data_IF_316029174770
#
_entry.id   IF_316029174770
#
_cell.length_a   1.000
_cell.length_b   1.000
_cell.length_c   1.000
_cell.angle_alpha   90.00
_cell.angle_beta   90.00
_cell.angle_gamma   90.00
#
_symmetry.space_group_name_H-M   'P 1'
#
loop_
_entity.id
_entity.type
_entity.pdbx_description
1 polymer ?
#
# COMPACT_ATOMS: atom_id res chain seq x y z
N UNK A 1 33.90 6.31 -28.30
CA UNK A 1 33.62 5.57 -27.40
C UNK A 1 33.46 5.83 -25.98
N UNK A 2 32.56 6.68 -25.97
CA UNK A 2 32.18 7.09 -24.55
C UNK A 2 31.55 6.22 -23.75
N UNK A 3 32.41 5.55 -22.43
CA UNK A 3 31.77 4.90 -21.36
C UNK A 3 31.03 4.86 -20.52
N UNK A 4 29.57 5.38 -20.34
CA UNK A 4 28.62 6.06 -19.14
C UNK A 4 28.69 5.08 -17.94
N UNK A 5 29.37 5.54 -17.25
CA UNK A 5 29.02 4.90 -15.59
C UNK A 5 28.08 4.87 -15.27
N UNK A 6 27.06 4.03 -14.98
CA UNK A 6 25.51 3.71 -14.20
C UNK A 6 26.55 4.05 -12.57
N UNK A 7 25.78 5.34 -11.80
CA UNK A 7 26.18 5.52 -10.51
C UNK A 7 24.57 4.76 -9.85
N UNK A 8 25.23 3.45 -9.53
CA UNK A 8 24.54 2.65 -8.52
C UNK A 8 23.84 3.67 -7.35
N UNK A 9 22.41 3.87 -6.93
CA UNK A 9 22.37 4.87 -5.73
C UNK A 9 21.25 3.65 -5.02
N UNK A 10 21.97 2.89 -4.14
CA UNK A 10 21.34 2.33 -2.93
C UNK A 10 21.21 3.57 -1.77
N UNK A 11 20.36 2.46 -1.12
CA UNK A 11 19.98 3.30 0.54
C UNK A 11 19.25 4.20 0.63
N UNK A 12 17.50 3.89 0.79
CA UNK A 12 17.06 5.20 1.34
C UNK A 12 17.43 5.02 3.04
N UNK A 13 18.06 5.83 3.84
CA UNK A 13 18.69 5.67 4.85
C UNK A 13 18.20 6.28 6.23
N UNK A 14 17.45 5.50 6.87
CA UNK A 14 16.29 6.00 7.62
C UNK A 14 17.35 6.14 9.19
N UNK A 15 18.13 7.19 9.41
CA UNK A 15 18.71 7.94 10.06
C UNK A 15 17.98 8.15 11.32
N UNK A 16 18.06 7.83 12.57
CA UNK A 16 18.22 8.20 13.85
C UNK A 16 18.12 9.56 14.23
N UNK A 17 17.55 10.08 14.60
CA UNK A 17 17.29 11.24 15.73
C UNK A 17 17.54 11.33 16.97
N UNK A 18 18.82 10.91 17.50
CA UNK A 18 19.11 10.73 18.57
C UNK A 18 19.49 12.61 18.77
N UNK A 19 18.81 13.27 20.13
CA UNK A 19 19.72 13.97 20.99
C UNK A 19 18.56 14.38 21.91
N UNK A 20 18.39 14.33 23.59
CA UNK A 20 17.81 14.87 24.19
C UNK A 20 17.34 14.63 25.53
N UNK A 21 18.33 14.02 26.41
CA UNK A 21 17.71 13.76 27.86
C UNK A 21 17.68 14.85 28.36
N UNK A 22 16.17 15.04 28.78
CA UNK A 22 15.77 15.78 30.11
C UNK A 22 15.08 14.97 31.55
N UNK A 23 16.07 14.96 32.22
CA UNK A 23 15.60 14.52 33.75
C UNK A 23 14.74 16.09 34.41
N UNK A 24 13.02 15.00 34.44
CA UNK A 24 12.35 15.71 34.46
C UNK A 24 11.42 14.79 36.14
N UNK A 25 11.91 15.39 37.23
CA UNK A 25 11.40 14.80 38.56
C UNK A 25 10.15 14.48 38.68
N UNK A 26 9.36 13.28 38.54
CA UNK A 26 8.06 12.97 38.89
C UNK A 26 7.67 13.24 40.73
N UNK A 27 6.36 14.28 40.52
CA UNK A 27 5.97 13.88 41.59
C UNK A 27 4.56 13.12 41.82
N UNK A 28 4.18 12.73 42.10
CA UNK A 28 2.98 11.67 42.57
C UNK A 28 1.85 12.44 42.90
N UNK A 29 0.85 12.48 42.24
CA UNK A 29 -0.23 13.43 42.51
C UNK A 29 -1.14 12.07 42.79
N UNK A 30 -1.81 11.51 43.59
CA UNK A 30 -2.53 10.18 43.54
C UNK A 30 -4.06 10.64 42.91
N UNK A 31 -4.51 11.27 42.15
CA UNK A 31 -5.77 10.98 41.82
C UNK A 31 -6.85 9.76 42.02
N UNK A 32 -7.77 9.45 42.78
CA UNK A 32 -8.60 8.83 42.28
C UNK A 32 -9.26 7.99 41.13
N UNK A 33 -9.35 6.79 41.08
CA UNK A 33 -10.34 6.31 39.47
C UNK A 33 -12.00 7.09 39.34
N UNK A 34 -11.76 7.72 38.35
CA UNK A 34 -13.05 7.99 37.68
C UNK A 34 -13.78 6.44 37.28
N UNK A 35 -14.80 5.99 37.50
CA UNK A 35 -15.80 5.03 37.39
C UNK A 35 -16.53 5.89 35.87
N UNK A 36 -15.77 5.94 34.49
CA UNK A 36 -16.60 6.03 33.88
C UNK A 36 -17.51 4.74 33.09
N UNK A 37 -18.66 4.97 33.28
CA UNK A 37 -19.72 4.25 32.63
C UNK A 37 -19.71 4.09 31.07
N UNK A 38 -19.73 2.83 30.25
CA UNK A 38 -19.75 2.87 28.89
C UNK A 38 -21.47 3.24 28.63
N UNK A 39 -21.51 3.52 27.53
CA UNK A 39 -22.54 3.18 26.28
C UNK A 39 -21.69 3.82 25.19
N UNK A 40 -20.75 3.83 24.70
CA UNK A 40 -20.23 4.70 23.75
C UNK A 40 -19.66 3.73 22.60
N UNK A 41 -19.19 2.14 22.52
CA UNK A 41 -18.47 1.64 22.00
C UNK A 41 -19.62 0.89 21.10
N UNK A 42 -21.00 0.65 21.28
CA UNK A 42 -21.85 0.06 20.58
C UNK A 42 -22.48 0.68 19.74
N UNK A 43 -22.37 1.99 19.69
CA UNK A 43 -22.71 3.01 18.20
C UNK A 43 -21.50 3.18 16.90
N UNK A 44 -20.66 2.91 17.11
CA UNK A 44 -19.74 2.60 15.73
C UNK A 44 -19.57 1.14 15.17
N UNK A 45 -20.29 0.33 16.16
CA UNK A 45 -20.30 -1.50 15.20
C UNK A 45 -21.51 -1.13 14.47
N UNK A 46 -22.89 -0.55 14.61
CA UNK A 46 -24.31 -0.41 13.72
C UNK A 46 -23.89 0.10 12.61
N UNK A 47 -22.85 1.46 12.60
CA UNK A 47 -22.48 2.12 11.52
C UNK A 47 -21.60 1.77 10.36
N UNK A 48 -20.49 0.25 10.95
CA UNK A 48 -19.95 -0.27 10.16
C UNK A 48 -20.86 -1.47 9.23
N UNK A 49 -21.95 -2.49 9.88
CA UNK A 49 -22.90 -3.07 9.01
C UNK A 49 -23.44 -2.52 8.11
N UNK A 50 -23.75 -1.37 8.63
CA UNK A 50 -24.74 -0.60 7.13
C UNK A 50 -24.20 -0.30 5.83
N UNK A 51 -22.72 0.22 5.89
CA UNK A 51 -21.47 0.09 4.77
C UNK A 51 -22.01 -1.12 4.06
N UNK A 52 -21.43 -2.23 4.60
CA UNK A 52 -21.55 -3.27 3.73
C UNK A 52 -22.85 -4.01 3.34
N UNK A 53 -23.74 -3.44 4.03
CA UNK A 53 -25.31 -3.24 3.13
C UNK A 53 -25.92 -2.60 2.25
N UNK A 54 -24.73 -1.32 2.05
CA UNK A 54 -25.49 -0.84 0.88
C UNK A 54 -24.93 -1.02 -0.30
N UNK A 55 -23.99 -1.60 -1.01
CA UNK A 55 -23.41 -2.09 -1.78
C UNK A 55 -24.09 -3.19 -2.56
N UNK A 56 -25.30 -4.32 -2.07
CA UNK A 56 -25.72 -4.94 -2.59
C UNK A 56 -24.57 -6.06 -3.01
N UNK A 57 -23.40 -6.33 -2.89
CA UNK A 57 -22.55 -7.62 -3.33
C UNK A 57 -22.76 -8.53 -2.34
N UNK A 58 -23.34 -9.27 -2.60
CA UNK A 58 -23.46 -10.68 -2.09
C UNK A 58 -22.62 -11.24 -3.02
N UNK A 59 -21.92 -12.27 -1.97
CA UNK A 59 -21.19 -13.26 -1.80
C UNK A 59 -21.25 -14.60 -2.78
N UNK A 60 -21.47 -13.86 -4.31
CA UNK A 60 -21.61 -14.85 -5.62
C UNK A 60 -20.73 -14.87 -6.30
N UNK A 61 -18.93 -14.94 -5.64
CA UNK A 61 -18.10 -14.45 -7.15
C UNK A 61 -17.23 -16.17 -5.81
N UNK A 62 -17.59 -17.34 -6.32
CA UNK A 62 -16.17 -17.67 -6.51
C UNK A 62 -15.83 -17.93 -7.62
N UNK A 63 -15.39 -16.66 -8.03
CA UNK A 63 -14.46 -15.79 -9.14
C UNK A 63 -13.58 -17.21 -9.25
N UNK A 64 -13.08 -17.70 -10.21
CA UNK A 64 -11.96 -18.47 -11.30
C UNK A 64 -10.72 -17.45 -11.09
N UNK A 65 -10.56 -18.06 -9.66
CA UNK A 65 -8.75 -17.52 -9.39
C UNK A 65 -7.91 -18.00 -10.17
N UNK A 66 -7.45 -16.56 -10.83
CA UNK A 66 -6.32 -16.94 -11.92
C UNK A 66 -5.27 -18.41 -11.74
N UNK A 67 -5.04 -18.44 -12.72
CA UNK A 67 -4.03 -19.25 -12.54
C UNK A 67 -2.78 -18.58 -12.43
N UNK A 68 -2.50 -17.47 -13.02
CA UNK A 68 -1.11 -16.77 -12.93
C UNK A 68 -1.23 -16.01 -11.69
N UNK A 69 -0.38 -16.10 -10.65
CA UNK A 69 -0.80 -15.42 -9.39
C UNK A 69 -0.39 -13.92 -9.95
N UNK A 70 0.76 -13.54 -10.59
CA UNK A 70 0.57 -12.10 -11.26
C UNK A 70 -0.88 -11.13 -11.15
N UNK A 71 -1.30 -11.79 -11.80
CA UNK A 71 -2.91 -10.97 -12.61
C UNK A 71 -3.74 -11.53 -11.96
N UNK A 72 -3.44 -12.64 -10.65
CA UNK A 72 -4.87 -12.41 -9.61
C UNK A 72 -4.74 -10.82 -8.33
N UNK A 73 -3.34 -10.64 -8.49
CA UNK A 73 -2.62 -10.17 -7.36
C UNK A 73 -3.01 -8.30 -8.04
N UNK A 74 -3.32 -8.47 -9.61
CA UNK A 74 -2.98 -7.30 -10.36
C UNK A 74 -4.65 -6.40 -10.29
N UNK A 75 -5.45 -7.94 -10.14
CA UNK A 75 -6.93 -7.48 -10.38
C UNK A 75 -7.54 -7.31 -9.05
N UNK A 76 -6.84 -7.42 -8.00
CA UNK A 76 -6.98 -7.16 -6.70
C UNK A 76 -6.57 -5.66 -6.73
N UNK A 77 -5.54 -4.94 -6.67
CA UNK A 77 -4.48 -3.67 -6.80
C UNK A 77 -5.59 -2.95 -7.76
N UNK A 78 -6.13 -3.02 -8.88
CA UNK A 78 -6.68 -2.46 -9.76
C UNK A 78 -8.37 -2.42 -9.66
N UNK A 79 -8.68 -3.34 -8.88
CA UNK A 79 -9.84 -3.06 -8.30
C UNK A 79 -9.95 -2.13 -6.92
N UNK A 80 -8.81 -1.68 -6.54
CA UNK A 80 -9.51 -0.43 -5.68
C UNK A 80 -8.14 0.91 -6.06
N UNK A 81 -7.46 0.72 -6.18
CA UNK A 81 -6.03 1.87 -6.96
C UNK A 81 -6.90 2.02 -8.55
N UNK A 82 -8.03 1.95 -9.08
CA UNK A 82 -8.05 2.24 -10.38
C UNK A 82 -8.61 3.66 -10.70
N UNK A 83 -8.83 4.40 -10.21
CA UNK A 83 -9.27 5.79 -10.43
C UNK A 83 -7.66 7.10 -10.12
N UNK A 84 -7.72 8.33 -10.78
CA UNK A 84 -6.50 9.00 -10.24
C UNK A 84 -7.14 9.72 -8.72
N UNK A 85 -5.89 9.81 -8.07
CA UNK A 85 -6.36 10.87 -6.84
C UNK A 85 -5.77 12.10 -7.13
N UNK A 86 -5.68 13.06 -6.29
CA UNK A 86 -4.76 13.96 -6.15
C UNK A 86 -4.73 14.48 -4.17
N UNK A 87 -5.07 13.58 -3.47
CA UNK A 87 -5.78 14.09 -2.00
C UNK A 87 -4.21 15.02 -1.28
N UNK A 88 -4.14 16.17 -0.80
CA UNK A 88 -3.02 17.13 -0.56
C UNK A 88 -2.51 16.46 0.41
N UNK A 89 -2.89 15.35 1.72
CA UNK A 89 -1.72 15.13 2.38
C UNK A 89 -1.45 13.94 1.84
N UNK A 90 -1.58 13.53 0.94
CA UNK A 90 -0.84 11.98 0.83
C UNK A 90 0.65 12.15 0.07
N UNK A 91 1.46 12.19 0.64
CA UNK A 91 2.82 12.58 0.35
C UNK A 91 3.08 11.70 -1.36
N UNK A 92 3.10 10.70 -1.44
CA UNK A 92 3.03 10.14 -2.70
C UNK A 92 2.57 10.90 -3.92
N UNK A 93 1.81 11.80 -3.83
CA UNK A 93 1.23 13.04 -5.00
C UNK A 93 2.44 13.78 -5.43
N UNK A 94 3.09 14.19 -4.30
CA UNK A 94 4.30 15.40 -4.16
C UNK A 94 5.78 15.27 -4.97
N UNK A 95 5.82 15.49 -5.76
CA UNK A 95 6.75 15.17 -6.83
C UNK A 95 7.78 16.49 -7.20
N UNK A 96 8.84 16.86 -7.01
CA UNK A 96 9.77 17.74 -7.06
C UNK A 96 8.89 19.44 -6.92
N UNK A 97 8.76 19.44 -5.98
CA UNK A 97 7.69 20.50 -4.88
C UNK A 97 6.45 20.92 -5.54
N UNK A 98 6.01 19.72 -6.79
CA UNK A 98 4.77 20.30 -7.59
C UNK A 98 3.72 19.00 -6.85
N UNK A 99 2.57 19.05 -6.59
CA UNK A 99 1.78 18.53 -6.58
C UNK A 99 0.94 17.64 -7.33
N UNK A 100 0.86 16.25 -7.89
CA UNK A 100 0.13 15.49 -8.88
C UNK A 100 -0.55 14.52 -8.48
N UNK A 101 -0.74 13.43 -9.44
CA UNK A 101 -1.67 12.54 -9.17
C UNK A 101 -1.12 11.54 -9.18
N UNK A 102 -1.96 10.52 -8.26
CA UNK A 102 -1.76 9.16 -8.46
C UNK A 102 -2.88 8.38 -9.04
N UNK A 103 -2.44 7.66 -10.46
CA UNK A 103 -3.49 6.94 -10.96
C UNK A 103 -3.52 5.48 -11.55
N UNK A 104 -4.20 4.51 -10.98
CA UNK A 104 -3.50 3.13 -10.80
C UNK A 104 -3.06 2.64 -10.03
N UNK A 105 -2.55 3.75 -8.87
CA UNK A 105 -1.64 3.28 -7.54
C UNK A 105 -0.43 3.79 -8.02
N UNK A 106 0.21 4.26 -9.53
CA UNK A 106 1.01 4.80 -9.92
C UNK A 106 1.25 6.18 -9.25
N UNK A 107 2.23 6.56 -8.43
CA UNK A 107 2.47 8.17 -8.29
C UNK A 107 3.75 8.36 -9.44
N UNK A 108 3.50 9.98 -9.13
CA UNK A 108 4.03 11.02 -9.77
C UNK A 108 5.74 10.68 -10.05
N UNK A 109 6.24 9.90 -9.06
CA UNK A 109 7.55 9.80 -9.13
C UNK A 109 8.10 8.54 -10.23
N UNK A 110 7.20 7.73 -9.45
CA UNK A 110 7.11 6.32 -10.45
C UNK A 110 7.02 6.27 -11.97
N UNK A 111 6.13 7.26 -11.94
CA UNK A 111 5.32 7.14 -13.66
C UNK A 111 6.78 8.10 -13.86
N UNK A 112 6.90 8.74 -13.61
CA UNK A 112 8.08 10.04 -14.19
C UNK A 112 9.41 8.84 -14.83
N UNK A 113 9.89 7.72 -13.36
CA UNK A 113 11.04 7.16 -13.66
C UNK A 113 10.40 6.16 -14.87
N UNK A 114 9.44 6.00 -15.23
CA UNK A 114 9.57 4.84 -16.38
C UNK A 114 8.85 5.42 -17.71
N UNK A 115 8.80 6.96 -17.76
CA UNK A 115 8.25 7.69 -18.93
C UNK A 115 9.29 7.74 -20.32
N UNK A 116 10.30 6.51 -20.14
CA UNK A 116 11.11 6.64 -21.58
C UNK A 116 11.02 5.20 -21.68
N UNK A 117 10.16 4.46 -20.98
CA UNK A 117 10.23 2.83 -21.01
C UNK A 117 8.82 2.19 -21.02
N UNK A 118 8.33 1.68 -19.91
CA UNK A 118 6.81 1.32 -19.68
C UNK A 118 6.03 2.21 -20.30
N UNK A 119 5.75 3.54 -19.85
CA UNK A 119 5.32 4.47 -20.49
C UNK A 119 6.09 5.80 -21.35
N UNK A 120 7.26 5.00 -22.28
CA UNK A 120 7.21 6.03 -23.58
C UNK A 120 5.76 6.64 -23.99
N UNK A 121 5.32 5.36 -24.91
CA UNK A 121 4.55 5.65 -25.81
C UNK A 121 2.98 6.83 -25.49
N UNK A 122 3.26 6.84 -24.09
CA UNK A 122 2.10 7.48 -23.74
C UNK A 122 2.76 9.13 -23.36
N UNK A 123 4.12 9.07 -23.08
CA UNK A 123 4.11 10.52 -22.77
C UNK A 123 4.66 11.07 -24.32
N UNK A 124 4.57 10.65 -24.99
CA UNK A 124 4.75 11.40 -26.65
C UNK A 124 3.68 13.00 -26.60
N UNK A 125 4.03 13.92 -26.71
CA UNK A 125 3.18 15.51 -26.85
C UNK A 125 3.22 15.90 -24.70
N UNK A 126 3.67 15.17 -24.10
CA UNK A 126 3.86 15.75 -22.68
C UNK A 126 5.00 17.02 -22.75
N UNK A 127 4.56 18.02 -22.08
CA UNK A 127 5.26 19.20 -22.10
C UNK A 127 5.32 19.98 -20.81
N UNK A 128 4.48 19.25 -19.58
CA UNK A 128 3.66 19.79 -18.07
C UNK A 128 4.95 19.38 -17.03
N UNK A 129 4.90 19.86 -15.86
CA UNK A 129 6.06 19.42 -14.86
C UNK A 129 5.77 17.88 -14.73
N UNK A 130 6.90 17.58 -14.26
CA UNK A 130 7.09 15.73 -14.04
C UNK A 130 6.13 15.47 -13.24
N UNK A 131 5.13 15.63 -12.30
CA UNK A 131 4.86 15.23 -11.19
C UNK A 131 3.48 15.17 -11.97
N UNK A 132 2.96 15.78 -13.27
CA UNK A 132 1.60 15.30 -13.99
C UNK A 132 1.66 14.60 -14.88
N UNK A 133 2.85 14.08 -15.27
CA UNK A 133 3.19 13.03 -16.10
C UNK A 133 2.15 11.78 -16.04
N UNK A 134 2.20 11.44 -14.90
CA UNK A 134 1.00 10.16 -14.31
C UNK A 134 -0.69 10.51 -15.30
N UNK A 135 -1.03 11.73 -14.81
CA UNK A 135 -2.23 11.91 -15.01
C UNK A 135 -2.59 12.20 -16.72
N UNK A 136 -1.33 12.50 -17.40
CA UNK A 136 -1.34 12.69 -18.78
C UNK A 136 -1.18 11.69 -19.15
N UNK A 137 -0.47 10.80 -18.78
CA UNK A 137 -0.11 9.59 -19.71
C UNK A 137 -1.47 8.53 -19.21
N UNK A 138 -2.50 8.63 -18.21
CA UNK A 138 -3.78 8.26 -18.23
C UNK A 138 -4.31 8.54 -18.44
N UNK A 139 -4.57 9.84 -19.09
CA UNK A 139 -6.31 10.45 -19.96
C UNK A 139 -5.64 10.16 -21.16
N UNK A 140 -5.11 10.24 -21.62
CA UNK A 140 -4.06 9.98 -22.93
C UNK A 140 -4.78 8.52 -23.58
N UNK A 141 -4.46 7.34 -22.37
CA UNK A 141 -4.87 6.21 -22.62
C UNK A 141 -5.13 5.32 -21.77
N UNK A 142 -6.34 5.28 -20.68
CA UNK A 142 -6.06 4.52 -19.38
C UNK A 142 -5.92 3.14 -19.75
N UNK A 143 -6.43 2.37 -20.68
CA UNK A 143 -5.77 0.97 -21.78
C UNK A 143 -4.47 0.69 -21.12
N UNK A 144 -3.81 1.67 -22.33
CA UNK A 144 -2.45 1.27 -22.08
C UNK A 144 -1.69 1.81 -21.29
N UNK A 145 -2.42 2.97 -19.88
CA UNK A 145 -1.98 3.00 -19.02
C UNK A 145 -1.96 1.74 -17.80
N UNK A 146 -3.12 0.87 -17.93
CA UNK A 146 -3.68 0.07 -16.82
C UNK A 146 -2.05 -1.04 -17.28
N UNK A 147 -1.75 -1.32 -18.73
CA UNK A 147 -1.46 -2.62 -19.06
C UNK A 147 0.25 -1.93 -18.30
N UNK A 148 0.64 -0.85 -18.43
CA UNK A 148 2.18 -0.33 -18.58
C UNK A 148 2.19 -0.21 -16.76
N UNK A 149 1.16 0.44 -16.13
CA UNK A 149 1.20 -0.22 -14.53
C UNK A 149 1.23 -1.68 -14.07
N UNK A 150 0.23 -2.40 -14.62
CA UNK A 150 0.85 -3.61 -14.34
C UNK A 150 2.26 -4.60 -14.47
N UNK A 151 2.70 -3.65 -15.65
CA UNK A 151 4.36 -4.01 -15.70
C UNK A 151 5.13 -3.73 -14.56
N UNK A 152 5.06 -2.32 -14.17
CA UNK A 152 5.56 -1.20 -12.96
C UNK A 152 5.30 -2.33 -11.80
N UNK A 153 4.38 -2.89 -11.76
CA UNK A 153 3.98 -3.84 -10.43
C UNK A 153 4.94 -4.81 -10.20
N UNK A 154 5.41 -5.71 -11.17
CA UNK A 154 5.41 -6.89 -11.63
C UNK A 154 7.40 -6.41 -11.35
N UNK A 155 7.53 -5.51 -12.02
CA UNK A 155 9.07 -4.52 -11.89
C UNK A 155 9.55 -4.51 -10.67
N UNK A 156 8.64 -3.41 -10.21
CA UNK A 156 8.96 -2.65 -9.39
C UNK A 156 8.65 -3.15 -7.88
N UNK A 157 7.58 -3.57 -7.90
CA UNK A 157 6.80 -4.39 -6.58
C UNK A 157 6.97 -5.94 -6.24
N UNK A 158 6.81 -6.23 -7.08
CA UNK A 158 6.53 -7.86 -7.20
C UNK A 158 7.63 -8.84 -6.72
N UNK A 159 8.78 -8.98 -7.53
CA UNK A 159 10.30 -9.70 -7.38
C UNK A 159 11.07 -8.73 -6.69
N UNK A 160 11.06 -7.56 -6.66
CA UNK A 160 11.51 -6.65 -5.26
C UNK A 160 11.39 -6.60 -4.33
N UNK A 161 10.28 -7.04 -4.03
CA UNK A 161 9.44 -7.03 -2.70
C UNK A 161 9.72 -8.46 -2.16
N UNK A 162 10.29 -9.14 -2.66
CA UNK A 162 10.10 -10.82 -2.41
C UNK A 162 9.19 -11.55 -2.15
N UNK A 163 8.14 -11.11 -3.23
CA UNK A 163 7.39 -12.12 -3.50
C UNK A 163 7.37 -13.03 -4.60
N UNK A 164 8.20 -12.57 -5.89
CA UNK A 164 8.41 -13.74 -6.96
C UNK A 164 8.36 -15.37 -6.94
N UNK A 165 8.80 -15.63 -5.59
CA UNK A 165 8.72 -17.42 -5.05
C UNK A 165 7.42 -17.58 -4.49
N UNK A 166 6.60 -16.67 -3.83
CA UNK A 166 5.92 -17.55 -3.39
C UNK A 166 4.72 -17.42 -3.61
N UNK A 167 4.00 -19.12 -3.51
CA UNK A 167 2.53 -19.69 -3.22
C UNK A 167 1.49 -18.34 -3.47
N UNK A 168 0.32 -18.84 -4.22
CA UNK A 168 -0.77 -18.38 -3.45
C UNK A 168 -1.35 -19.32 -2.38
N UNK A 169 -2.06 -18.26 -1.39
CA UNK A 169 -1.97 -16.83 -1.19
C UNK A 169 -1.03 -16.04 -0.48
N UNK A 170 -0.02 -16.75 -0.12
CA UNK A 170 1.31 -15.85 0.45
C UNK A 170 1.71 -14.59 -0.57
N UNK A 171 1.51 -14.93 -2.25
CA UNK A 171 2.00 -14.12 -3.39
C UNK A 171 1.45 -12.86 -3.32
N UNK A 172 -0.19 -13.06 -3.51
CA UNK A 172 -0.92 -11.71 -3.48
C UNK A 172 -0.92 -11.00 -1.85
N UNK A 173 -0.80 -11.69 -0.59
CA UNK A 173 -0.72 -10.59 0.59
C UNK A 173 0.25 -9.83 0.26
N UNK A 174 2.18 -10.53 0.52
CA UNK A 174 3.20 -9.96 -0.30
C UNK A 174 2.77 -8.50 -1.08
N UNK A 175 2.40 -9.70 -1.85
CA UNK A 175 2.65 -7.76 -3.14
C UNK A 175 2.07 -6.81 -3.11
N UNK A 176 0.56 -6.91 -2.19
CA UNK A 176 -0.19 -6.05 -1.45
C UNK A 176 0.27 -5.18 -0.58
N UNK A 177 1.24 -5.61 0.39
CA UNK A 177 2.55 -5.05 1.03
C UNK A 177 3.03 -4.40 0.16
N UNK A 178 3.62 -5.07 -0.68
CA UNK A 178 5.06 -3.80 -1.44
C UNK A 178 4.63 -3.41 -1.91
N UNK A 179 3.22 -3.23 -2.70
CA UNK A 179 2.73 -2.06 -3.42
C UNK A 179 1.90 -0.81 -1.93
N UNK A 180 1.59 -1.09 -1.07
CA UNK A 180 1.25 0.16 0.39
C UNK A 180 2.09 0.41 0.95
N UNK A 181 3.27 -0.37 0.99
CA UNK A 181 3.90 0.13 2.40
C UNK A 181 5.49 -0.16 1.78
N UNK A 182 5.84 -0.18 0.45
CA UNK A 182 7.08 -0.56 -0.08
C UNK A 182 7.51 -2.28 0.12
N UNK A 183 8.28 -2.05 -0.86
CA UNK A 183 9.36 -3.33 -0.97
C UNK A 183 10.16 -3.80 0.04
N UNK A 184 10.68 -2.97 0.75
CA UNK A 184 11.20 -2.81 2.08
C UNK A 184 10.67 -3.68 3.11
N UNK A 185 9.30 -3.11 2.86
CA UNK A 185 8.59 -3.69 4.20
C UNK A 185 8.09 -5.07 4.23
N UNK A 186 7.74 -5.13 3.01
CA UNK A 186 7.68 -6.47 2.53
C UNK A 186 8.48 -7.77 2.86
N UNK A 187 9.86 -7.66 2.41
CA UNK A 187 10.78 -8.35 2.65
C UNK A 187 11.16 -8.05 3.96
N UNK A 188 11.21 -7.19 4.67
CA UNK A 188 10.99 -7.08 6.45
C UNK A 188 10.48 -8.12 6.86
N UNK A 189 8.96 -7.91 6.52
CA UNK A 189 8.33 -9.35 7.00
C UNK A 189 8.17 -10.50 7.18
N UNK A 190 8.99 -10.78 5.43
CA UNK A 190 9.61 -12.48 5.10
C UNK A 190 10.68 -12.42 5.84
N UNK A 191 11.31 -11.73 6.68
CA UNK A 191 12.58 -12.03 7.31
C UNK A 191 12.26 -12.23 8.74
N UNK A 192 11.42 -11.25 9.09
CA UNK A 192 10.83 -11.46 10.78
C UNK A 192 10.00 -12.72 11.01
N UNK A 193 9.18 -13.08 9.66
CA UNK A 193 8.17 -14.05 9.66
C UNK A 193 9.18 -15.54 9.49
N UNK A 194 9.80 -15.41 8.79
CA UNK A 194 11.24 -17.17 8.65
C UNK A 194 10.42 -17.64 7.58
N UNK A 195 10.83 -19.13 7.70
CA UNK A 195 10.25 -20.18 7.10
C UNK A 195 9.02 -20.66 7.26
N UNK A 196 7.70 -20.20 6.99
CA UNK A 196 6.41 -21.09 7.39
C UNK A 196 6.17 -22.14 5.44
N UNK A 197 5.96 -23.43 5.80
CA UNK A 197 6.19 -24.06 4.89
C UNK A 197 4.64 -23.87 4.30
N UNK A 198 3.47 -23.43 4.72
CA UNK A 198 1.82 -23.81 4.07
C UNK A 198 1.79 -22.54 3.95
N UNK A 199 1.48 -22.40 2.85
CA UNK A 199 1.04 -20.78 2.24
C UNK A 199 0.23 -19.78 3.08
N UNK A 200 -0.70 -20.72 2.94
CA UNK A 200 -1.79 -20.32 3.69
C UNK A 200 -1.48 -19.66 5.09
N UNK A 201 -0.95 -20.42 5.90
CA UNK A 201 -0.37 -19.68 6.81
C UNK A 201 0.65 -18.63 6.87
N UNK A 202 1.51 -18.59 6.41
CA UNK A 202 2.61 -17.55 5.83
C UNK A 202 1.95 -16.23 5.20
N UNK A 203 0.68 -16.63 4.61
CA UNK A 203 -0.42 -15.04 4.11
C UNK A 203 -0.66 -15.06 5.34
N UNK A 204 -1.82 -15.56 6.63
CA UNK A 204 -2.31 -14.46 7.46
C UNK A 204 -0.90 -14.36 8.23
N UNK A 205 0.10 -14.56 8.56
CA UNK A 205 1.05 -14.02 9.67
C UNK A 205 1.71 -12.81 8.89
N UNK A 206 2.43 -12.67 7.40
CA UNK A 206 1.81 -11.95 6.65
C UNK A 206 0.79 -10.46 6.56
N UNK A 207 -0.19 -11.04 7.10
CA UNK A 207 -1.25 -10.13 6.64
C UNK A 207 -1.52 -9.63 8.11
N UNK A 208 -1.29 -10.16 9.41
CA UNK A 208 -1.50 -10.04 10.43
C UNK A 208 -0.46 -9.00 10.78
N UNK A 209 0.97 -8.77 10.33
CA UNK A 209 2.36 -8.46 10.93
C UNK A 209 1.75 -6.87 10.28
N UNK A 210 1.30 -6.96 9.17
CA UNK A 210 0.91 -5.72 8.30
C UNK A 210 -0.28 -4.60 9.07
N UNK A 211 -1.51 -6.03 9.22
CA UNK A 211 -2.12 -5.17 10.78
C UNK A 211 -1.96 -4.56 11.64
N UNK A 212 -0.64 -4.87 12.30
CA UNK A 212 -0.69 -4.73 13.51
C UNK A 212 0.28 -3.21 13.30
N UNK A 213 1.12 -3.38 12.04
CA UNK A 213 1.81 -1.82 11.55
C UNK A 213 0.34 -0.91 11.35
N UNK A 214 -0.35 -1.00 10.62
CA UNK A 214 -1.52 -0.19 10.60
C UNK A 214 -2.18 0.16 12.09
N UNK A 215 -2.02 -0.66 12.72
CA UNK A 215 -2.64 -0.15 14.12
C UNK A 215 -1.22 0.50 14.63
N UNK A 216 -0.61 0.28 14.62
CA UNK A 216 0.87 1.46 15.24
C UNK A 216 0.37 2.82 14.65
N UNK A 217 0.97 2.79 13.08
CA UNK A 217 0.80 3.93 12.46
C UNK A 217 -0.82 4.72 12.33
N UNK A 218 -1.95 4.40 12.54
CA UNK A 218 -3.29 5.25 12.74
C UNK A 218 -3.48 5.50 14.23
N UNK A 219 -2.71 5.32 15.00
CA UNK A 219 -3.17 6.04 16.32
C UNK A 219 -3.53 7.66 16.43
N UNK A 220 -4.52 7.59 17.03
CA UNK A 220 -5.21 8.82 17.62
C UNK A 220 -4.65 10.47 17.60
N UNK A 221 -4.28 11.01 17.11
CA UNK A 221 -3.59 12.14 16.75
C UNK A 221 -2.78 12.38 15.92
N UNK A 222 -2.39 11.30 15.45
CA UNK A 222 -1.55 11.33 14.27
C UNK A 222 -2.27 11.48 13.03
N UNK A 223 -1.64 12.14 11.73
CA UNK A 223 -1.89 12.59 10.54
C UNK A 223 -2.71 11.17 9.82
N UNK A 224 -2.02 10.30 10.11
CA UNK A 224 -2.70 9.12 9.61
C UNK A 224 -3.55 8.02 10.18
N UNK A 225 -4.32 8.40 11.29
CA UNK A 225 -4.88 8.11 11.69
C UNK A 225 -6.69 8.12 10.96
N UNK A 226 -6.45 9.10 9.64
CA UNK A 226 -7.32 9.57 8.86
C UNK A 226 -7.72 8.24 8.13
N UNK A 227 -6.91 7.43 7.67
CA UNK A 227 -6.57 6.22 6.97
C UNK A 227 -6.69 5.04 7.50
N UNK A 228 -6.84 4.70 8.85
CA UNK A 228 -7.12 3.52 9.64
C UNK A 228 -8.33 2.75 9.20
N UNK A 229 -9.32 3.21 8.91
CA UNK A 229 -10.47 2.23 8.34
C UNK A 229 -10.28 1.56 7.34
N UNK A 230 -9.83 2.31 6.31
CA UNK A 230 -9.13 1.94 4.75
C UNK A 230 -7.95 1.04 4.77
N UNK A 231 -7.27 1.22 6.11
CA UNK A 231 -5.75 0.38 6.02
C UNK A 231 -6.33 -1.18 6.50
N UNK A 232 -7.56 -1.19 8.15
CA UNK A 232 -7.71 -2.23 8.26
C UNK A 232 -8.88 -3.20 7.66
N UNK A 233 -9.62 -2.57 6.86
CA UNK A 233 -10.68 -2.47 5.52
C UNK A 233 -10.04 -3.80 4.07
N UNK A 234 -8.81 -2.93 4.15
CA UNK A 234 -7.71 -3.84 3.72
C UNK A 234 -7.07 -5.12 4.03
N UNK A 235 -6.73 -4.94 5.23
CA UNK A 235 -6.49 -6.47 5.64
C UNK A 235 -7.38 -7.60 5.70
N UNK A 236 -8.55 -7.05 6.18
CA UNK A 236 -10.19 -8.24 6.22
C UNK A 236 -10.25 -8.38 5.14
N UNK A 237 -9.82 -7.80 4.12
CA UNK A 237 -9.80 -8.26 2.70
C UNK A 237 -9.02 -9.42 2.50
N UNK A 238 -8.00 -9.33 2.46
CA UNK A 238 -6.96 -9.92 2.26
C UNK A 238 -7.17 -11.89 3.07
N UNK A 239 -7.58 -11.30 4.57
CA UNK A 239 -8.14 -12.84 5.70
C UNK A 239 -9.09 -13.30 4.31
N UNK A 240 -10.53 -12.32 3.49
CA UNK A 240 -11.48 -13.02 3.34
C UNK A 240 -10.67 -13.41 1.46
N UNK A 241 -9.82 -13.13 1.14
CA UNK A 241 -9.25 -13.84 -0.20
C UNK A 241 -8.44 -15.04 0.47
N UNK A 242 -7.76 -15.49 1.63
CA UNK A 242 -6.75 -16.62 2.13
C UNK A 242 -8.02 -17.18 1.92
N UNK A 243 -9.00 -17.21 2.77
CA UNK A 243 -10.10 -18.55 3.11
C UNK A 243 -10.68 -18.86 2.26
N UNK A 244 -10.19 -18.34 0.96
CA UNK A 244 -10.73 -19.23 -0.83
C UNK A 244 -9.74 -19.93 -1.04
N UNK A 245 -8.69 -19.89 -0.39
CA UNK A 245 -7.48 -21.58 -0.88
C UNK A 245 -7.62 -22.25 0.25
#
# INVERSE_FOLDING_TARGET
MTIYKTKHRDEFDFRLVTWGVIALTVAYILVPPVIQSEPAQQLISAAQITADKVTGKTQKDATNISTNKAEAALKLAFGFEGSCQNLGNDSGNWFQGQKGFTCMGIIPSVGWNHRNDLLSDLGAGFNGHPSMFVKFAYDKNPLAFKTAAAEIYKQDYFAPGGCAELPQPAFEVCADIAINSGVGRSRQYLREIGNIADPKQLARALNERHRQDYIRWSVPGNKDSVFRAGWLSRADRRDRYIDKF
#
